data_IF_376125588247
#
_entry.id   IF_376125588247
#
_cell.length_a   1.000
_cell.length_b   1.000
_cell.length_c   1.000
_cell.angle_alpha   90.00
_cell.angle_beta   90.00
_cell.angle_gamma   90.00
#
_symmetry.space_group_name_H-M   'P 1'
#
loop_
_entity.id
_entity.type
_entity.pdbx_description
1 polymer ?
#
# COMPACT_ATOMS: atom_id res chain seq x y z
N UNK A 1 3.92 -69.46 -19.21
CA UNK A 1 4.73 -68.20 -18.91
C UNK A 1 3.68 -67.14 -19.23
N UNK A 2 3.57 -66.52 -18.01
CA UNK A 2 1.62 -65.78 -17.67
C UNK A 2 2.03 -64.34 -17.60
N UNK A 3 1.40 -63.42 -18.25
CA UNK A 3 0.99 -61.85 -18.44
C UNK A 3 1.06 -61.10 -17.35
N UNK A 4 1.49 -62.01 -16.05
CA UNK A 4 0.96 -60.89 -14.72
C UNK A 4 2.41 -60.14 -14.10
N UNK A 5 3.35 -59.80 -14.60
CA UNK A 5 4.43 -59.05 -14.06
C UNK A 5 4.81 -58.36 -14.91
N UNK A 6 3.91 -57.59 -16.03
CA UNK A 6 4.16 -56.74 -16.31
C UNK A 6 3.71 -55.60 -16.49
N UNK A 7 2.62 -55.41 -15.23
CA UNK A 7 1.42 -54.54 -14.19
C UNK A 7 2.10 -53.52 -13.29
N UNK A 8 3.37 -53.82 -12.70
CA UNK A 8 3.95 -52.66 -11.46
C UNK A 8 5.09 -52.06 -11.80
N UNK A 9 5.35 -51.85 -13.40
CA UNK A 9 6.15 -50.68 -13.83
C UNK A 9 4.68 -49.70 -14.18
N UNK A 10 3.90 -49.65 -14.51
CA UNK A 10 3.14 -48.48 -15.02
C UNK A 10 2.21 -47.40 -13.87
N UNK A 11 3.02 -47.73 -12.18
CA UNK A 11 2.26 -46.78 -11.64
C UNK A 11 3.55 -46.45 -11.31
N UNK A 12 4.69 -45.91 -12.43
CA UNK A 12 5.47 -45.27 -12.01
C UNK A 12 5.12 -43.83 -12.68
N UNK A 13 5.20 -42.17 -12.02
CA UNK A 13 5.97 -41.29 -12.63
C UNK A 13 3.62 -40.89 -13.01
N UNK A 14 3.10 -40.72 -11.98
CA UNK A 14 2.26 -39.82 -11.60
C UNK A 14 2.40 -38.86 -10.25
N UNK A 15 3.76 -39.01 -9.69
CA UNK A 15 4.02 -37.60 -8.43
C UNK A 15 4.21 -36.67 -9.62
N UNK A 16 3.02 -35.85 -9.49
CA UNK A 16 2.44 -34.61 -10.56
C UNK A 16 3.53 -33.59 -9.66
N UNK A 17 4.62 -33.52 -9.98
CA UNK A 17 5.08 -32.33 -9.38
C UNK A 17 4.44 -31.09 -8.86
N UNK A 18 3.72 -30.82 -7.82
CA UNK A 18 3.23 -29.77 -7.47
C UNK A 18 4.33 -29.25 -7.22
N UNK A 19 4.61 -27.71 -8.48
CA UNK A 19 5.40 -26.83 -8.07
C UNK A 19 4.73 -26.71 -6.84
N UNK A 20 5.57 -26.21 -5.85
CA UNK A 20 4.57 -25.66 -5.01
C UNK A 20 4.98 -24.66 -5.14
N UNK A 21 3.86 -23.16 -5.90
CA UNK A 21 4.15 -22.21 -5.95
C UNK A 21 3.73 -21.66 -4.76
N UNK A 22 3.98 -20.74 -3.89
CA UNK A 22 3.38 -19.95 -3.44
C UNK A 22 2.19 -18.80 -3.63
N UNK A 23 1.37 -18.84 -3.32
CA UNK A 23 0.10 -18.11 -3.71
C UNK A 23 0.39 -16.54 -2.54
N UNK A 24 0.31 -15.44 -3.59
CA UNK A 24 0.19 -14.60 -2.43
C UNK A 24 -0.60 -13.71 -2.47
N UNK A 25 -1.63 -14.10 -0.94
CA UNK A 25 -3.22 -13.45 -1.14
C UNK A 25 -3.23 -12.37 -1.16
N UNK A 26 -4.93 -11.94 -1.33
CA UNK A 26 -5.02 -10.49 -1.37
C UNK A 26 -4.42 -9.32 -0.21
N UNK A 27 -4.44 -9.12 0.82
CA UNK A 27 -3.81 -8.86 1.51
C UNK A 27 -2.85 -8.01 1.56
N UNK A 28 -1.59 -9.20 0.49
CA UNK A 28 -0.37 -9.39 0.60
C UNK A 28 -0.31 -8.56 -0.92
N UNK A 29 -0.94 -8.29 -1.94
CA UNK A 29 -1.35 -7.83 -2.71
C UNK A 29 -2.58 -7.09 -3.61
N UNK A 30 -1.55 -6.28 -3.47
CA UNK A 30 -2.46 -4.60 -4.30
C UNK A 30 -2.55 -4.65 -5.92
N UNK A 31 -3.79 -5.16 -6.44
CA UNK A 31 -4.01 -4.92 -7.75
C UNK A 31 -4.86 -4.04 -7.99
N UNK A 32 -4.82 -3.26 -9.20
CA UNK A 32 -5.27 -2.35 -9.79
C UNK A 32 -6.98 -3.24 -10.09
N UNK A 33 -8.15 -2.09 -9.51
CA UNK A 33 -9.83 -2.71 -10.08
C UNK A 33 -9.67 -3.44 -11.13
N UNK A 34 -9.40 -2.80 -12.21
CA UNK A 34 -9.32 -3.04 -13.78
C UNK A 34 -8.95 -4.29 -14.18
N UNK A 35 -7.73 -4.81 -13.48
CA UNK A 35 -7.28 -6.34 -14.00
C UNK A 35 -8.13 -7.23 -13.27
N UNK A 36 -9.14 -7.05 -12.64
CA UNK A 36 -10.34 -8.32 -12.50
C UNK A 36 -10.22 -9.00 -11.13
N UNK A 37 -9.93 -10.98 -11.89
CA UNK A 37 -9.65 -11.83 -10.68
C UNK A 37 -8.65 -11.77 -11.55
N UNK A 38 -7.02 -11.91 -10.46
CA UNK A 38 -5.87 -11.31 -10.82
C UNK A 38 -4.98 -12.33 -9.44
N UNK A 39 -4.91 -13.34 -10.04
CA UNK A 39 -3.78 -14.42 -8.73
C UNK A 39 -1.92 -14.25 -9.16
N UNK A 40 -1.35 -14.23 -8.12
CA UNK A 40 -0.13 -14.15 -8.40
C UNK A 40 0.39 -15.26 -7.60
N UNK A 41 1.77 -15.91 -8.19
CA UNK A 41 2.37 -17.06 -7.48
C UNK A 41 3.54 -16.62 -7.74
N UNK A 42 3.80 -17.05 -6.61
CA UNK A 42 6.07 -17.57 -6.77
C UNK A 42 6.07 -18.52 -6.60
N UNK A 43 6.61 -19.43 -8.51
CA UNK A 43 6.79 -20.68 -8.67
C UNK A 43 8.72 -20.19 -9.39
N UNK A 44 9.91 -21.54 -8.58
CA UNK A 44 10.85 -21.53 -8.87
C UNK A 44 11.58 -20.35 -9.08
N UNK A 45 11.73 -19.43 -7.74
CA UNK A 45 12.01 -18.16 -7.76
C UNK A 45 12.06 -16.96 -9.35
N UNK A 46 10.31 -17.04 -9.79
CA UNK A 46 9.95 -16.38 -10.49
C UNK A 46 8.74 -15.91 -10.06
N UNK A 47 7.97 -15.31 -10.38
CA UNK A 47 6.56 -14.38 -10.18
C UNK A 47 5.83 -14.66 -11.21
N UNK A 48 4.74 -15.45 -11.40
CA UNK A 48 3.66 -15.31 -12.45
C UNK A 48 2.68 -14.88 -11.78
N UNK A 49 1.79 -14.22 -13.08
CA UNK A 49 0.57 -13.96 -12.89
C UNK A 49 -0.51 -14.86 -13.66
N UNK A 50 -1.77 -15.01 -13.00
CA UNK A 50 -2.57 -15.64 -13.59
C UNK A 50 -4.01 -14.67 -13.45
N UNK A 51 -4.51 -14.66 -14.99
CA UNK A 51 -5.94 -14.15 -15.23
C UNK A 51 -6.46 -14.90 -16.51
N UNK A 52 -7.89 -15.13 -16.10
CA UNK A 52 -8.68 -15.67 -16.79
C UNK A 52 -7.97 -17.47 -17.48
N UNK A 53 -7.42 -18.02 -16.38
CA UNK A 53 -6.57 -19.38 -16.48
C UNK A 53 -5.87 -18.98 -17.12
N UNK A 54 -5.04 -18.12 -17.85
CA UNK A 54 -3.66 -17.82 -18.27
C UNK A 54 -2.87 -17.46 -17.57
N UNK A 55 -1.51 -18.23 -17.16
CA UNK A 55 -0.11 -17.75 -16.58
C UNK A 55 0.47 -16.79 -17.67
N UNK A 56 0.97 -15.93 -16.90
CA UNK A 56 2.54 -14.90 -17.54
C UNK A 56 3.58 -14.50 -16.66
N UNK A 57 4.56 -14.97 -17.45
CA UNK A 57 5.64 -14.75 -16.43
C UNK A 57 6.42 -13.20 -16.29
N UNK A 58 5.88 -12.53 -15.32
CA UNK A 58 6.52 -11.21 -14.94
C UNK A 58 8.22 -11.75 -15.23
N UNK A 59 8.82 -10.40 -15.82
CA UNK A 59 9.85 -10.27 -16.56
C UNK A 59 11.13 -10.20 -15.11
N UNK A 60 12.30 -10.30 -14.86
CA UNK A 60 12.82 -10.25 -13.70
C UNK A 60 13.10 -8.80 -13.29
N UNK A 61 13.15 -7.93 -14.62
CA UNK A 61 13.66 -6.50 -14.72
C UNK A 61 12.25 -5.36 -14.40
N UNK A 62 10.82 -6.32 -14.33
CA UNK A 62 9.67 -5.47 -13.94
C UNK A 62 9.27 -5.85 -12.65
N UNK A 63 10.20 -7.02 -11.96
CA UNK A 63 10.14 -7.50 -10.44
C UNK A 63 11.08 -6.19 -9.70
N UNK A 64 10.59 -6.03 -8.52
CA UNK A 64 11.33 -4.84 -7.51
C UNK A 64 12.57 -5.53 -7.37
N UNK A 65 13.72 -4.34 -7.12
CA UNK A 65 15.10 -5.62 -6.48
C UNK A 65 15.00 -7.01 -5.79
N UNK A 66 14.51 -5.82 -4.30
CA UNK A 66 14.07 -6.58 -3.09
C UNK A 66 13.53 -7.95 -3.04
N UNK A 67 12.34 -7.82 -3.87
CA UNK A 67 12.02 -8.98 -3.91
C UNK A 67 12.35 -10.27 -5.10
N UNK A 68 13.34 -9.49 -6.15
CA UNK A 68 13.51 -9.89 -7.96
C UNK A 68 14.10 -11.47 -7.36
N UNK A 69 14.80 -11.74 -6.14
CA UNK A 69 16.04 -13.05 -5.85
C UNK A 69 15.26 -13.60 -4.54
N UNK A 70 14.21 -13.38 -4.19
CA UNK A 70 13.58 -13.47 -3.06
C UNK A 70 13.20 -15.21 -3.30
N UNK A 71 13.71 -16.21 -2.05
CA UNK A 71 13.13 -17.18 -1.92
C UNK A 71 11.82 -16.97 -1.39
N UNK A 72 10.59 -18.34 -1.56
CA UNK A 72 9.50 -18.37 -0.78
C UNK A 72 9.58 -17.90 0.87
N UNK A 73 10.54 -18.17 1.34
CA UNK A 73 10.73 -17.87 3.15
C UNK A 73 11.18 -16.32 3.46
N UNK A 74 12.07 -16.21 2.27
CA UNK A 74 12.27 -14.62 2.50
C UNK A 74 10.83 -13.88 2.15
N UNK A 75 10.50 -14.38 0.94
CA UNK A 75 9.26 -13.82 -0.04
C UNK A 75 8.01 -13.43 1.39
N UNK A 76 7.75 -14.67 1.97
CA UNK A 76 6.90 -15.03 3.24
C UNK A 76 7.04 -14.08 4.59
N UNK A 77 8.73 -14.07 4.94
CA UNK A 77 8.98 -13.30 5.74
C UNK A 77 8.90 -11.45 5.81
N UNK A 78 8.71 -11.02 4.49
CA UNK A 78 8.71 -9.81 4.27
C UNK A 78 7.16 -9.71 3.66
N UNK A 79 6.14 -10.22 3.60
CA UNK A 79 4.70 -10.12 3.76
C UNK A 79 3.89 -10.27 4.69
N UNK A 80 4.91 -10.92 5.68
CA UNK A 80 4.70 -10.79 7.27
C UNK A 80 5.04 -9.85 8.31
N UNK A 81 6.07 -9.17 7.71
CA UNK A 81 6.68 -7.97 8.48
C UNK A 81 5.77 -6.65 7.96
N UNK A 82 4.93 -6.59 7.60
CA UNK A 82 4.16 -5.37 6.77
C UNK A 82 4.54 -4.99 5.50
N UNK A 83 5.22 -6.12 4.91
CA UNK A 83 5.06 -6.29 3.20
C UNK A 83 3.99 -5.95 2.37
N UNK A 84 3.98 -5.40 1.71
CA UNK A 84 2.90 -5.66 0.02
C UNK A 84 3.42 -5.67 -1.00
N UNK A 85 2.81 -6.40 -1.83
CA UNK A 85 3.23 -6.44 -3.71
C UNK A 85 1.77 -5.36 -4.15
N UNK A 86 2.43 -4.64 -5.03
CA UNK A 86 1.63 -4.00 -5.82
C UNK A 86 1.95 -4.43 -7.13
N UNK A 87 0.96 -4.69 -7.63
CA UNK A 87 0.95 -5.07 -9.32
C UNK A 87 0.17 -3.76 -10.30
N UNK A 88 0.97 -4.03 -11.27
CA UNK A 88 0.61 -2.84 -12.01
C UNK A 88 0.56 -3.41 -13.80
N UNK A 89 -0.39 -3.07 -14.28
CA UNK A 89 -0.31 -3.43 -15.67
C UNK A 89 0.50 -2.45 -16.50
N UNK A 90 1.40 -2.94 -17.91
CA UNK A 90 2.25 -2.15 -18.60
C UNK A 90 1.66 -2.96 -20.26
N UNK A 91 1.23 -1.81 -20.54
CA UNK A 91 0.79 -1.89 -21.86
C UNK A 91 1.96 -1.54 -22.85
N UNK A 92 2.58 -2.24 -23.43
CA UNK A 92 3.58 -2.20 -24.89
C UNK A 92 3.20 -1.61 -25.87
N UNK A 93 3.69 -0.61 -26.78
CA UNK A 93 3.42 -0.13 -28.01
C UNK A 93 2.82 -0.85 -29.00
N UNK A 94 3.00 -2.61 -28.79
CA UNK A 94 2.25 -3.13 -29.92
C UNK A 94 1.09 -3.78 -29.23
N UNK A 95 0.42 -3.15 -28.33
CA UNK A 95 -0.54 -3.37 -27.27
C UNK A 95 -0.23 -5.09 -26.50
N UNK A 96 1.00 -5.06 -26.39
CA UNK A 96 1.33 -6.72 -25.30
C UNK A 96 1.62 -6.21 -23.76
N UNK A 97 0.17 -7.08 -23.38
CA UNK A 97 0.32 -6.84 -21.83
C UNK A 97 1.30 -7.24 -21.25
N UNK A 98 1.58 -6.51 -20.69
CA UNK A 98 3.09 -7.07 -19.57
C UNK A 98 2.56 -6.28 -18.13
N UNK A 99 3.74 -6.91 -17.26
CA UNK A 99 3.40 -6.59 -15.81
C UNK A 99 4.65 -6.84 -15.06
N UNK A 100 4.30 -5.42 -14.14
CA UNK A 100 5.37 -4.93 -13.15
C UNK A 100 5.00 -5.14 -11.32
N UNK A 101 6.11 -5.79 -10.66
CA UNK A 101 5.71 -5.82 -9.40
C UNK A 101 6.37 -4.88 -8.78
N UNK A 102 5.88 -4.29 -7.96
CA UNK A 102 6.62 -3.20 -6.66
C UNK A 102 6.42 -4.18 -5.55
N UNK A 103 7.26 -4.03 -4.69
CA UNK A 103 7.42 -3.92 -3.11
C UNK A 103 7.41 -3.08 -2.47
N UNK A 104 6.32 -2.56 -1.89
CA UNK A 104 6.53 -2.01 -0.85
C UNK A 104 6.07 -2.40 0.82
N UNK A 105 6.48 -1.43 1.99
CA UNK A 105 6.17 -1.70 3.06
C UNK A 105 5.12 -1.00 3.54
N UNK A 106 4.28 -1.23 4.89
CA UNK A 106 3.03 -0.48 5.34
C UNK A 106 4.08 0.27 6.16
N UNK A 107 3.86 1.28 6.66
CA UNK A 107 4.19 1.90 8.21
C UNK A 107 2.91 1.17 9.04
N UNK A 108 3.89 1.27 10.25
CA UNK A 108 2.92 1.18 11.34
C UNK A 108 1.64 2.40 11.85
N UNK A 109 0.31 1.72 11.82
CA UNK A 109 -0.45 2.80 11.05
C UNK A 109 -1.37 2.68 9.94
N UNK A 110 -1.47 1.36 9.09
CA UNK A 110 -2.03 1.52 7.97
C UNK A 110 -2.64 2.48 7.63
N UNK A 111 -3.26 3.19 6.82
CA UNK A 111 -4.22 3.13 5.70
C UNK A 111 -5.33 3.90 6.77
N UNK A 112 -6.63 3.58 7.39
CA UNK A 112 -7.28 4.09 8.00
C UNK A 112 -6.47 5.05 9.74
N UNK A 113 -5.40 4.37 10.12
CA UNK A 113 -4.83 5.36 11.27
C UNK A 113 -4.22 5.94 10.49
N UNK A 114 -3.59 6.05 9.80
CA UNK A 114 -2.44 7.20 9.18
C UNK A 114 -3.08 7.96 9.11
N UNK A 115 -4.08 8.21 8.15
CA UNK A 115 -5.55 9.13 7.45
C UNK A 115 -6.12 9.76 9.23
N UNK A 116 -6.58 9.09 10.19
CA UNK A 116 -6.31 9.64 11.50
C UNK A 116 -6.00 10.41 12.09
N UNK A 117 -4.47 9.66 12.03
CA UNK A 117 -2.91 10.11 12.70
C UNK A 117 -2.89 12.25 11.49
N UNK A 118 -3.00 11.98 10.53
CA UNK A 118 -2.78 12.62 9.71
C UNK A 118 -3.89 13.83 9.45
N UNK A 119 -5.09 13.58 9.91
CA UNK A 119 -5.88 14.57 10.10
C UNK A 119 -5.78 15.03 11.40
N UNK A 120 -5.34 14.46 12.57
CA UNK A 120 -4.83 15.83 13.92
C UNK A 120 -3.84 16.33 13.90
N UNK A 121 -3.20 15.94 12.95
CA UNK A 121 -1.55 16.79 12.81
C UNK A 121 -2.24 18.17 11.85
N UNK A 122 -2.77 17.67 10.68
CA UNK A 122 -3.04 18.76 9.86
C UNK A 122 -4.20 19.90 10.71
N UNK A 123 -5.18 19.39 11.24
CA UNK A 123 -5.97 20.73 12.27
C UNK A 123 -5.39 20.93 13.30
N UNK A 124 -4.41 20.79 13.85
CA UNK A 124 -3.67 21.08 15.03
C UNK A 124 -2.91 21.95 14.84
N UNK A 125 -2.11 21.74 13.30
CA UNK A 125 -1.35 22.56 12.95
C UNK A 125 -1.63 23.91 12.28
N UNK A 126 -2.56 23.85 11.97
CA UNK A 126 -3.71 25.11 11.71
C UNK A 126 -4.09 26.10 12.81
N UNK A 127 -4.44 25.11 13.30
CA UNK A 127 -5.62 25.93 14.71
C UNK A 127 -4.19 26.99 15.72
N UNK A 128 -2.90 25.79 15.55
CA UNK A 128 -2.08 26.40 16.54
C UNK A 128 -1.43 27.84 15.92
N UNK A 129 -1.23 27.58 14.66
CA UNK A 129 -0.54 28.43 13.77
C UNK A 129 -1.78 30.11 14.14
N UNK A 130 -2.98 29.80 13.58
CA UNK A 130 -4.04 31.07 13.60
C UNK A 130 -3.92 31.20 14.75
N UNK A 131 -4.01 30.38 15.69
CA UNK A 131 -4.59 31.52 17.19
C UNK A 131 -3.65 31.89 17.91
N UNK A 132 -1.89 31.05 17.57
CA UNK A 132 -0.49 31.69 17.61
C UNK A 132 -0.35 33.11 17.23
N UNK A 133 -1.07 33.26 15.94
CA UNK A 133 -0.90 34.49 15.48
C UNK A 133 -1.50 35.76 15.88
N UNK A 134 -2.32 35.05 16.59
CA UNK A 134 -3.77 35.75 17.77
C UNK A 134 -2.74 36.45 18.48
N UNK A 135 -2.31 35.68 19.12
CA UNK A 135 -1.43 35.96 20.81
C UNK A 135 -0.24 36.59 20.16
N UNK A 136 0.42 36.03 19.46
CA UNK A 136 1.64 37.30 19.00
C UNK A 136 0.96 38.94 18.63
N UNK A 137 -0.07 39.12 17.88
CA UNK A 137 -0.35 40.62 17.61
C UNK A 137 -0.99 41.24 18.64
N UNK A 138 -1.58 40.35 19.77
CA UNK A 138 -1.99 40.57 20.64
C UNK A 138 -0.93 41.34 21.66
N UNK A 139 0.30 40.46 22.23
CA UNK A 139 1.18 41.02 22.81
C UNK A 139 1.80 42.42 22.58
N UNK A 140 1.72 42.62 21.18
CA UNK A 140 2.30 44.00 20.32
C UNK A 140 1.32 45.23 21.11
N UNK A 141 0.05 44.66 22.03
CA UNK A 141 -1.06 45.65 22.31
C UNK A 141 -0.67 46.20 23.77
N UNK A 142 -0.15 45.59 24.59
CA UNK A 142 0.65 46.01 26.03
C UNK A 142 -1.27 45.68 26.62
N UNK A 143 -1.62 46.35 27.62
CA UNK A 143 -2.42 46.42 28.26
C UNK A 143 -3.44 46.19 27.53
N UNK A 144 -3.78 46.09 26.48
CA UNK A 144 -4.73 46.22 25.84
C UNK A 144 -5.03 44.81 25.04
N UNK A 145 -3.97 43.75 25.69
CA UNK A 145 -3.40 42.50 25.40
C UNK A 145 -4.87 41.69 25.42
N UNK A 146 -6.07 41.50 26.86
CA UNK A 146 -6.92 40.82 26.61
C UNK A 146 -8.24 41.28 25.75
N UNK A 147 -8.65 42.42 25.80
CA UNK A 147 -9.12 42.85 24.42
C UNK A 147 -8.68 42.77 23.27
N UNK A 148 -8.05 42.99 23.01
CA UNK A 148 -7.45 42.42 21.55
C UNK A 148 -7.67 40.67 21.27
N UNK A 149 -6.94 39.93 22.06
CA UNK A 149 -7.10 38.33 22.64
C UNK A 149 -9.16 38.30 21.69
N UNK A 150 -10.12 39.12 22.55
CA UNK A 150 -11.10 38.45 22.42
C UNK A 150 -12.05 39.06 21.16
N UNK A 151 -11.54 40.53 20.55
CA UNK A 151 -11.51 40.59 19.38
C UNK A 151 -11.23 40.17 18.28
N UNK A 152 -10.03 39.52 18.31
CA UNK A 152 -9.37 39.13 17.14
C UNK A 152 -9.83 37.54 16.93
N UNK A 153 -10.03 36.89 17.99
CA UNK A 153 -10.56 35.69 18.56
C UNK A 153 -12.02 35.16 17.79
N UNK A 154 -13.13 36.51 17.96
CA UNK A 154 -14.39 36.74 17.26
C UNK A 154 -14.59 37.06 16.12
N UNK A 155 -13.45 37.35 15.40
CA UNK A 155 -12.99 38.24 14.03
C UNK A 155 -12.43 36.88 13.32
N UNK A 156 -11.81 35.99 13.90
CA UNK A 156 -10.89 35.02 12.93
C UNK A 156 -10.81 33.67 13.06
N UNK A 157 -11.77 33.12 14.83
CA UNK A 157 -11.85 31.94 14.98
C UNK A 157 -12.65 31.18 14.18
N UNK A 158 -13.67 31.85 13.43
CA UNK A 158 -14.44 30.83 12.18
C UNK A 158 -13.36 30.76 11.31
N UNK A 159 -12.67 31.83 10.26
CA UNK A 159 -12.06 31.29 9.73
C UNK A 159 -10.71 30.33 9.80
N UNK A 160 -10.23 30.38 11.10
CA UNK A 160 -9.24 29.42 11.07
C UNK A 160 -9.57 27.99 11.45
N UNK A 161 -10.70 27.93 12.32
CA UNK A 161 -11.76 27.18 12.48
C UNK A 161 -11.99 26.06 10.63
N UNK A 162 -12.79 26.82 9.97
CA UNK A 162 -12.71 26.76 8.76
C UNK A 162 -11.45 26.33 7.76
N UNK A 163 -10.16 26.44 7.96
CA UNK A 163 -9.09 26.46 7.74
C UNK A 163 -8.17 25.06 8.09
N UNK A 164 -8.76 24.70 9.66
CA UNK A 164 -8.34 24.07 10.33
C UNK A 164 -9.11 22.24 9.91
N UNK A 165 -10.37 22.82 9.52
CA UNK A 165 -10.73 21.25 8.57
C UNK A 165 -10.27 21.34 7.21
N UNK A 166 -10.12 22.15 6.58
CA UNK A 166 -9.18 22.13 5.23
C UNK A 166 -7.81 21.30 5.33
N UNK A 167 -6.92 21.89 6.42
CA UNK A 167 -5.62 21.53 7.09
C UNK A 167 -5.85 19.77 7.49
N UNK A 168 -6.99 19.36 8.27
CA UNK A 168 -7.67 17.94 8.35
C UNK A 168 -7.81 17.27 7.44
N UNK A 169 -8.37 17.35 6.48
CA UNK A 169 -8.44 16.99 4.69
C UNK A 169 -7.11 16.25 4.84
N UNK A 170 -6.47 17.62 4.16
CA UNK A 170 -5.19 17.17 3.64
C UNK A 170 -4.18 16.71 4.12
N UNK A 171 -3.98 16.41 5.22
CA UNK A 171 -3.45 15.99 6.20
C UNK A 171 -3.93 14.38 6.29
N UNK A 172 -4.95 14.08 6.67
CA UNK A 172 -5.63 12.82 6.36
C UNK A 172 -5.26 11.94 4.96
N UNK A 173 -5.32 12.61 3.82
CA UNK A 173 -5.53 12.07 2.75
C UNK A 173 -3.94 11.90 2.74
N UNK A 174 -2.88 12.53 3.42
CA UNK A 174 -1.11 12.63 2.92
C UNK A 174 -0.54 11.39 3.99
N UNK A 175 -1.62 11.44 5.02
CA UNK A 175 -1.41 10.39 6.38
C UNK A 175 -1.81 9.13 5.98
N UNK A 176 -3.10 8.68 5.10
CA UNK A 176 -3.20 6.96 4.38
C UNK A 176 -2.50 6.95 3.25
N UNK A 177 -1.88 8.16 2.78
CA UNK A 177 -1.69 7.72 1.45
C UNK A 177 0.02 7.24 1.78
N UNK A 178 0.76 7.86 2.60
CA UNK A 178 2.03 7.33 3.01
C UNK A 178 2.04 6.18 3.71
N UNK A 179 0.57 5.89 4.70
CA UNK A 179 1.28 4.96 5.06
C UNK A 179 0.80 3.48 4.81
N UNK A 180 0.22 3.75 3.44
CA UNK A 180 -0.44 2.05 2.73
C UNK A 180 -1.31 1.53 3.22
N UNK A 181 -2.18 0.78 2.58
CA UNK A 181 -3.29 -0.11 2.44
C UNK A 181 -3.18 -0.80 3.96
N UNK A 182 -3.91 -1.58 4.54
CA UNK A 182 -4.27 -2.36 5.53
C UNK A 182 -4.59 -3.77 4.68
#
# INVERSE_FOLDING_TARGET
>A
MSYKTLYVCIVGLAVSSLAIGMEIKRPSLMAAAKLGNIRVFHKDNKFVVERDGKEKNIQPCFVSPIIRNANSDLLSKFLVADGYLRLNELKGANGSIDYKLDACGRLNGGGLNGATAGCYIGKFTVEFLGHGAIQVVAWCTGPAYPATVLALEATFAPAIEAASNVGAIVGGITGGVLTGPI
#
